data_IF_100735230260
#
_entry.id   IF_100735230260
#
_cell.length_a   1.000
_cell.length_b   1.000
_cell.length_c   1.000
_cell.angle_alpha   90.00
_cell.angle_beta   90.00
_cell.angle_gamma   90.00
#
_symmetry.space_group_name_H-M   'P 1'
#
loop_
_entity.id
_entity.type
_entity.pdbx_description
1 polymer ?
#
# COMPACT_ATOMS: atom_id res chain seq x y z
N UNK A 1 37.76 -41.24 54.34
CA UNK A 1 38.59 -41.58 53.44
C UNK A 1 37.52 -42.58 51.89
N UNK A 2 37.13 -42.06 50.96
CA UNK A 2 37.63 -41.72 49.57
C UNK A 2 36.54 -41.24 49.07
N UNK A 3 36.50 -39.41 48.38
CA UNK A 3 35.47 -38.54 47.76
C UNK A 3 34.64 -39.31 46.84
N UNK A 4 33.55 -38.90 46.73
CA UNK A 4 32.13 -38.97 46.16
C UNK A 4 32.65 -37.08 45.20
N UNK A 5 32.64 -38.04 43.43
CA UNK A 5 33.02 -36.65 42.81
C UNK A 5 31.50 -36.30 42.49
N UNK A 6 30.56 -35.03 42.95
CA UNK A 6 29.20 -34.62 42.55
C UNK A 6 29.75 -34.19 41.35
N UNK A 7 29.05 -34.71 39.55
CA UNK A 7 29.34 -34.38 38.80
C UNK A 7 27.77 -32.93 38.78
N UNK A 8 28.58 -31.54 38.85
CA UNK A 8 27.08 -30.57 38.19
C UNK A 8 27.32 -30.67 36.87
N UNK A 9 25.97 -30.95 36.32
CA UNK A 9 25.99 -30.82 34.77
C UNK A 9 25.04 -29.23 34.68
N UNK A 10 25.86 -28.59 34.09
CA UNK A 10 25.16 -27.35 33.68
C UNK A 10 23.80 -27.42 33.02
N UNK A 11 22.97 -26.43 33.60
CA UNK A 11 21.40 -26.38 32.72
C UNK A 11 21.57 -25.40 32.16
N UNK A 12 21.77 -25.15 30.96
CA UNK A 12 22.17 -24.43 29.38
C UNK A 12 20.62 -23.76 29.85
N UNK A 13 20.02 -22.59 30.26
CA UNK A 13 19.52 -21.92 29.53
C UNK A 13 19.32 -21.31 28.32
N UNK A 14 18.95 -21.77 27.46
CA UNK A 14 19.24 -20.94 26.17
C UNK A 14 17.64 -19.86 26.44
N UNK A 15 18.09 -18.86 26.54
CA UNK A 15 17.10 -18.02 26.68
C UNK A 15 17.11 -17.73 24.63
N UNK A 16 15.48 -18.02 24.53
CA UNK A 16 14.73 -17.51 23.19
C UNK A 16 15.38 -16.34 23.16
N UNK A 17 16.24 -15.62 22.39
CA UNK A 17 15.64 -14.11 22.30
C UNK A 17 15.06 -14.01 20.78
N UNK A 18 13.89 -13.74 20.86
CA UNK A 18 12.53 -13.30 19.68
C UNK A 18 13.38 -12.14 19.23
N UNK A 19 13.98 -12.33 17.77
CA UNK A 19 14.17 -11.43 17.12
C UNK A 19 13.03 -11.39 16.76
N UNK A 20 12.68 -10.14 16.94
CA UNK A 20 11.38 -9.24 16.10
C UNK A 20 12.22 -8.49 14.70
N UNK A 21 11.97 -9.39 13.75
CA UNK A 21 12.33 -8.64 12.77
C UNK A 21 11.82 -7.19 12.86
N UNK A 22 12.23 -6.34 12.63
CA UNK A 22 11.86 -4.85 12.28
C UNK A 22 11.06 -4.67 11.34
N UNK A 23 9.60 -5.28 11.27
CA UNK A 23 8.89 -5.16 9.83
C UNK A 23 8.67 -3.22 9.93
N UNK A 24 9.39 -3.18 9.08
CA UNK A 24 9.18 -1.40 8.60
C UNK A 24 7.66 -1.11 8.37
N UNK A 25 6.94 -0.78 9.17
CA UNK A 25 5.63 -0.03 9.26
C UNK A 25 5.31 0.75 8.50
N UNK A 26 4.42 0.44 7.41
CA UNK A 26 4.04 0.72 5.60
C UNK A 26 2.97 2.42 6.60
N UNK A 27 3.70 3.61 6.95
CA UNK A 27 3.23 4.75 6.98
C UNK A 27 2.64 5.27 5.75
N UNK A 28 1.37 5.68 5.56
CA UNK A 28 0.92 6.55 4.38
C UNK A 28 0.51 8.24 4.58
N UNK A 29 0.84 9.11 3.58
CA UNK A 29 0.85 10.35 4.23
C UNK A 29 -0.36 10.62 4.87
N UNK A 30 -0.61 11.86 5.71
CA UNK A 30 -1.75 11.97 6.59
C UNK A 30 -3.27 12.32 5.72
N UNK A 31 -3.11 12.55 4.29
CA UNK A 31 -4.15 12.92 3.75
C UNK A 31 -4.95 11.43 3.28
N UNK A 32 -4.44 10.21 3.49
CA UNK A 32 -4.95 8.73 3.49
C UNK A 32 -5.82 8.84 4.38
N UNK A 33 -5.81 9.67 5.39
CA UNK A 33 -7.18 9.70 6.80
C UNK A 33 -8.09 10.55 6.68
N UNK A 34 -8.04 10.99 5.04
CA UNK A 34 -9.35 11.52 4.72
C UNK A 34 -10.04 10.95 3.99
N UNK A 35 -11.69 11.31 3.66
CA UNK A 35 -12.48 10.83 2.49
C UNK A 35 -12.07 11.45 1.05
N UNK A 36 -11.27 10.65 -0.02
CA UNK A 36 -11.19 11.21 -0.91
C UNK A 36 -12.38 11.64 -1.77
N UNK A 37 -12.55 12.97 -2.45
CA UNK A 37 -13.40 13.35 -3.27
C UNK A 37 -13.59 13.49 -4.50
N UNK A 38 -14.95 13.25 -5.22
CA UNK A 38 -15.00 12.96 -6.27
C UNK A 38 -15.08 14.42 -6.85
N UNK A 39 -14.66 15.01 -8.24
CA UNK A 39 -14.48 16.14 -8.33
C UNK A 39 -14.96 16.18 -9.93
N UNK A 40 -16.46 15.89 -9.87
CA UNK A 40 -17.19 16.40 -10.83
C UNK A 40 -16.88 17.66 -11.92
N UNK A 41 -16.05 18.64 -11.55
CA UNK A 41 -16.41 19.87 -12.13
C UNK A 41 -15.03 20.30 -12.93
N UNK A 42 -14.36 19.26 -12.35
CA UNK A 42 -12.83 19.56 -12.75
C UNK A 42 -12.19 18.37 -13.78
N UNK A 43 -12.50 17.38 -14.19
CA UNK A 43 -12.35 16.33 -14.34
C UNK A 43 -12.59 15.99 -16.03
N UNK A 44 -13.53 16.98 -16.41
CA UNK A 44 -14.36 17.03 -18.08
C UNK A 44 -15.02 15.16 -18.41
N UNK A 45 -15.20 15.10 -19.42
CA UNK A 45 -15.71 13.56 -20.08
C UNK A 45 -14.71 12.66 -20.77
N UNK A 46 -13.54 12.47 -19.37
CA UNK A 46 -12.68 11.58 -19.82
C UNK A 46 -13.05 10.17 -18.90
N UNK A 47 -12.83 8.95 -19.42
CA UNK A 47 -13.61 8.08 -19.08
C UNK A 47 -12.81 6.33 -19.65
N UNK A 48 -12.18 5.61 -19.28
CA UNK A 48 -11.34 4.65 -19.15
C UNK A 48 -12.28 3.87 -18.54
N UNK A 49 -12.99 2.81 -19.26
CA UNK A 49 -13.68 1.55 -19.47
C UNK A 49 -12.94 0.58 -18.32
N UNK A 50 -13.44 0.22 -17.14
CA UNK A 50 -12.65 -0.84 -16.18
C UNK A 50 -13.38 -2.06 -16.11
N UNK A 51 -13.10 -3.03 -16.04
CA UNK A 51 -13.97 -4.49 -15.35
C UNK A 51 -15.34 -4.21 -14.45
N UNK A 52 -15.44 -3.18 -13.79
CA UNK A 52 -16.13 -3.26 -12.58
C UNK A 52 -17.34 -2.79 -13.21
N UNK A 53 -18.19 -3.50 -12.38
CA UNK A 53 -19.67 -2.73 -12.43
C UNK A 53 -20.09 -1.75 -11.51
N UNK A 54 -19.30 -1.12 -10.97
CA UNK A 54 -19.76 -0.45 -9.31
C UNK A 54 -19.36 0.75 -10.26
N UNK A 55 -20.28 1.50 -10.70
CA UNK A 55 -20.09 3.22 -10.93
C UNK A 55 -19.07 3.96 -10.26
N UNK A 56 -18.91 3.82 -8.91
CA UNK A 56 -18.12 4.12 -8.05
C UNK A 56 -16.90 4.30 -8.27
N UNK A 57 -16.39 2.90 -8.24
CA UNK A 57 -15.01 2.28 -8.50
C UNK A 57 -14.89 2.86 -10.23
N UNK A 58 -15.75 3.02 -10.59
CA UNK A 58 -15.15 3.45 -12.42
C UNK A 58 -14.98 4.99 -12.36
N UNK A 59 -16.07 6.17 -11.56
CA UNK A 59 -15.49 7.00 -11.53
C UNK A 59 -14.37 7.74 -10.76
N UNK A 60 -14.10 6.66 -9.27
CA UNK A 60 -12.31 7.30 -8.79
C UNK A 60 -11.38 6.39 -9.61
N UNK A 61 -11.57 5.81 -10.44
CA UNK A 61 -10.67 4.87 -11.18
C UNK A 61 -10.46 6.27 -12.02
N UNK A 62 -11.26 6.49 -12.65
CA UNK A 62 -11.28 7.28 -13.89
C UNK A 62 -10.10 8.80 -13.48
N UNK A 63 -10.69 9.41 -11.99
CA UNK A 63 -10.07 10.98 -11.80
C UNK A 63 -8.77 10.32 -11.32
N UNK A 64 -8.32 9.01 -10.40
CA UNK A 64 -7.11 8.40 -10.23
C UNK A 64 -6.22 8.71 -11.71
N UNK A 65 -6.85 8.42 -12.78
CA UNK A 65 -5.77 8.44 -13.96
C UNK A 65 -5.58 9.39 -14.12
N UNK A 66 -6.86 10.75 -14.77
CA UNK A 66 -6.35 11.69 -14.74
C UNK A 66 -5.43 12.75 -13.62
N UNK A 67 -5.75 12.29 -12.58
CA UNK A 67 -5.02 13.05 -11.62
C UNK A 67 -3.01 12.48 -12.01
N UNK A 68 -2.85 11.48 -12.16
CA UNK A 68 -2.07 10.63 -12.32
C UNK A 68 -1.10 11.74 -13.82
N UNK A 69 -2.04 11.72 -14.80
CA UNK A 69 -1.73 12.61 -16.00
C UNK A 69 -1.69 14.05 -15.84
N UNK A 70 -2.08 14.94 -14.21
CA UNK A 70 -1.99 15.99 -13.92
C UNK A 70 -0.27 15.93 -12.64
N UNK A 71 0.13 14.89 -12.50
CA UNK A 71 1.03 14.70 -11.75
C UNK A 71 0.63 15.05 -10.34
N UNK A 72 -0.48 14.70 -9.85
CA UNK A 72 -0.78 14.54 -8.42
C UNK A 72 -0.97 13.64 -8.13
N UNK A 73 0.10 13.03 -7.84
CA UNK A 73 0.37 11.31 -7.63
C UNK A 73 -0.31 10.67 -6.35
N UNK A 74 -0.25 11.51 -4.84
CA UNK A 74 -0.97 11.02 -3.94
C UNK A 74 -2.34 11.21 -4.12
N UNK A 75 -2.97 12.22 -4.31
CA UNK A 75 -4.64 12.25 -4.80
C UNK A 75 -4.95 11.26 -5.95
N UNK A 76 -3.95 11.11 -6.90
CA UNK A 76 -4.32 9.75 -7.37
C UNK A 76 -4.22 8.74 -6.95
N UNK A 77 -3.31 8.13 -5.65
CA UNK A 77 -2.98 7.34 -5.16
C UNK A 77 -4.80 6.75 -4.37
N UNK A 78 -4.75 7.84 -3.67
CA UNK A 78 -6.35 7.94 -2.88
C UNK A 78 -7.27 7.73 -3.52
N UNK A 79 -7.25 8.37 -4.86
CA UNK A 79 -8.49 7.93 -5.55
C UNK A 79 -8.48 6.57 -6.10
N UNK A 80 -7.72 6.28 -6.31
CA UNK A 80 -7.92 4.50 -6.73
C UNK A 80 -7.75 4.02 -5.73
N UNK A 81 -7.37 4.26 -4.81
CA UNK A 81 -7.60 3.56 -2.89
C UNK A 81 -8.81 3.89 -2.79
N UNK A 82 -9.77 4.86 -2.97
CA UNK A 82 -11.24 4.64 -3.18
C UNK A 82 -12.01 3.92 -4.05
N UNK A 83 -11.39 4.11 -5.36
CA UNK A 83 -12.07 2.67 -6.55
C UNK A 83 -12.18 1.34 -5.61
N UNK A 84 -11.18 0.89 -5.15
CA UNK A 84 -10.64 -0.48 -5.05
C UNK A 84 -11.29 -0.85 -3.64
N UNK A 85 -11.60 0.49 -2.40
CA UNK A 85 -12.87 0.38 -1.29
C UNK A 85 -14.24 0.06 -1.87
N UNK A 86 -14.63 0.94 -3.09
CA UNK A 86 -16.08 0.77 -3.45
C UNK A 86 -15.87 -0.63 -4.46
N UNK A 87 -14.86 -1.60 -4.93
CA UNK A 87 -14.94 -2.43 -5.50
C UNK A 87 -13.54 -3.42 -4.98
N UNK A 88 -13.75 -4.21 -4.04
CA UNK A 88 -12.38 -4.70 -3.45
C UNK A 88 -12.11 -5.84 -4.32
N UNK A 89 -13.07 -6.48 -5.41
CA UNK A 89 -12.83 -7.60 -6.84
C UNK A 89 -12.03 -6.44 -7.80
N UNK A 90 -11.89 -5.35 -8.22
CA UNK A 90 -11.52 -4.22 -8.83
C UNK A 90 -9.74 -4.19 -9.20
N UNK A 91 -9.25 -5.51 -9.90
CA UNK A 91 -7.75 -5.20 -9.91
C UNK A 91 -6.88 -4.12 -10.45
N UNK A 92 -7.96 -3.73 -10.92
CA UNK A 92 -6.55 -2.46 -12.16
C UNK A 92 -7.04 -1.05 -11.02
N UNK A 93 -8.00 -1.33 -10.57
CA UNK A 93 -8.15 -0.24 -9.40
C UNK A 93 -7.06 -0.05 -8.10
N UNK A 94 -6.29 -1.46 -7.65
CA UNK A 94 -5.32 -1.63 -7.05
C UNK A 94 -4.03 -1.71 -7.32
N UNK A 95 -3.65 -2.16 -8.98
CA UNK A 95 -2.63 -1.85 -10.04
C UNK A 95 -2.80 -0.05 -9.82
N UNK A 96 -3.64 0.34 -10.16
CA UNK A 96 -3.54 2.11 -10.17
C UNK A 96 -2.95 2.40 -9.21
N UNK A 97 -3.15 2.11 -7.66
CA UNK A 97 -3.07 2.53 -6.57
C UNK A 97 -1.31 2.55 -6.63
N UNK A 98 -0.97 1.33 -7.31
CA UNK A 98 0.60 0.80 -7.11
C UNK A 98 1.39 1.42 -8.12
N UNK A 99 0.64 1.74 -9.45
CA UNK A 99 1.12 2.96 -10.39
C UNK A 99 1.33 3.54 -9.69
N UNK A 100 0.58 4.85 -9.40
CA UNK A 100 0.66 5.99 -8.28
C UNK A 100 1.77 6.21 -7.63
N UNK A 101 1.58 5.44 -6.53
CA UNK A 101 3.45 5.17 -6.37
C UNK A 101 4.51 4.97 -6.63
N UNK A 102 4.60 4.51 -8.27
CA UNK A 102 5.80 4.37 -8.59
C UNK A 102 6.41 5.92 -8.99
N UNK A 103 7.78 5.62 -10.51
CA UNK A 103 8.32 6.39 -10.80
C UNK A 103 7.74 7.33 -11.44
N UNK A 104 7.70 8.34 -11.54
CA UNK A 104 7.37 9.11 -12.87
C UNK A 104 7.92 10.34 -13.12
N UNK A 105 7.48 11.49 -14.12
CA UNK A 105 8.22 11.99 -14.87
C UNK A 105 9.05 13.06 -13.91
N UNK A 106 8.46 13.48 -13.03
CA UNK A 106 9.26 14.23 -12.27
C UNK A 106 10.26 13.61 -11.02
N UNK A 107 10.19 12.62 -11.00
CA UNK A 107 11.18 11.74 -9.98
C UNK A 107 10.90 10.28 -9.90
N UNK A 108 11.84 9.30 -9.27
CA UNK A 108 12.08 8.11 -9.22
C UNK A 108 11.13 7.72 -8.01
N UNK A 109 10.56 6.92 -7.85
CA UNK A 109 9.92 6.08 -6.48
C UNK A 109 11.18 6.18 -5.78
N UNK A 110 10.51 6.84 -3.67
CA UNK A 110 11.10 6.56 -3.04
C UNK A 110 10.98 5.63 -2.30
N UNK A 111 12.33 5.12 -1.02
CA UNK A 111 11.65 4.15 -0.36
C UNK A 111 10.87 4.26 0.53
N UNK A 112 9.47 5.23 0.84
CA UNK A 112 8.90 4.95 1.20
C UNK A 112 7.69 4.39 0.65
N UNK A 113 7.80 4.70 -0.45
CA UNK A 113 6.47 4.37 -1.85
C UNK A 113 6.45 3.10 -1.96
N UNK A 114 7.67 2.36 -2.17
CA UNK A 114 8.02 1.54 -2.72
C UNK A 114 7.19 -0.07 -1.62
N UNK A 115 7.22 -0.28 -0.37
CA UNK A 115 6.42 -0.78 0.53
C UNK A 115 5.03 -0.93 0.30
N UNK A 116 3.87 0.71 -0.25
CA UNK A 116 3.08 0.89 -0.68
C UNK A 116 2.75 0.02 -2.04
N UNK A 117 3.39 0.44 -2.88
CA UNK A 117 3.41 -0.15 -4.13
C UNK A 117 3.09 -1.43 -4.16
N UNK A 118 3.94 -2.35 -3.60
CA UNK A 118 4.34 -3.97 -3.38
C UNK A 118 2.75 -4.22 -2.86
N UNK A 119 2.14 -3.59 -1.51
CA UNK A 119 0.97 -3.60 -0.55
C UNK A 119 0.24 -3.63 -2.13
N UNK A 120 -0.22 -2.57 -2.64
CA UNK A 120 -1.16 -2.51 -3.43
C UNK A 120 -1.19 -3.60 -4.41
N UNK A 121 0.14 -3.62 -5.18
CA UNK A 121 -0.20 -5.22 -6.35
C UNK A 121 -0.02 -6.04 -5.64
N UNK A 122 0.11 -6.32 -4.56
CA UNK A 122 -0.32 -7.88 -3.66
C UNK A 122 -1.90 -7.93 -4.08
N UNK A 123 -2.22 -7.20 -4.19
CA UNK A 123 -4.02 -7.31 -4.57
C UNK A 123 -4.43 -6.97 -5.65
N UNK A 124 -4.02 -6.92 -6.34
CA UNK A 124 -4.28 -6.50 -8.39
C UNK A 124 -4.43 -7.69 -8.94
#
# INVERSE_FOLDING_TARGET
MKRFLSVFAPVLITSVFSISALAQEIEYPDSFNEPMGLFDSAMGDFHFPISSSNEQAQAYFDQGFQLMYAFAKNDAARSFQAAHFADPECGICFWGEAWAWGSYLNGAMSTAEAPRAYLAMQQA
#
